data_IF_854198810881
#
_entry.id   IF_854198810881
#
_cell.length_a   1.000
_cell.length_b   1.000
_cell.length_c   1.000
_cell.angle_alpha   90.00
_cell.angle_beta   90.00
_cell.angle_gamma   90.00
#
_symmetry.space_group_name_H-M   'P 1'
#
loop_
_entity.id
_entity.type
_entity.pdbx_description
1 polymer ?
#
# COMPACT_ATOMS: atom_id res chain seq x y z
N UNK A 1 -8.77 -0.78 12.55
CA UNK A 1 -7.42 -1.03 13.13
C UNK A 1 -6.54 -1.79 12.52
N UNK A 2 -7.12 -2.68 12.86
CA UNK A 2 -5.49 -4.22 12.54
C UNK A 2 -4.86 -3.90 11.08
N UNK A 3 -6.10 -3.64 10.01
CA UNK A 3 -5.56 -3.13 8.52
C UNK A 3 -4.63 -2.38 8.31
N UNK A 4 -4.83 -1.04 9.16
CA UNK A 4 -3.67 -0.38 9.33
C UNK A 4 -1.83 -0.49 9.71
N UNK A 5 -1.86 -1.24 10.21
CA UNK A 5 -1.21 -1.80 11.08
C UNK A 5 0.00 -2.44 9.95
N UNK A 6 -1.23 -3.28 9.10
CA UNK A 6 -0.66 -4.43 8.20
C UNK A 6 -0.08 -3.72 7.31
N UNK A 7 -0.63 -2.68 6.62
CA UNK A 7 -0.28 -1.62 5.24
C UNK A 7 0.89 -0.86 6.21
N UNK A 8 0.71 -0.38 7.14
CA UNK A 8 2.37 0.41 7.14
C UNK A 8 3.10 -0.33 7.89
N UNK A 9 3.06 -1.90 8.10
CA UNK A 9 4.29 -3.40 7.98
C UNK A 9 4.72 -3.17 6.96
N UNK A 10 3.91 -3.47 5.82
CA UNK A 10 3.98 -3.75 4.04
C UNK A 10 4.86 -2.54 3.19
N UNK A 11 4.74 -1.13 4.51
CA UNK A 11 5.45 -0.09 3.58
C UNK A 11 6.24 -0.04 3.67
N UNK A 12 6.54 -0.53 5.41
CA UNK A 12 8.11 -0.11 5.92
C UNK A 12 9.02 -0.84 5.24
N UNK A 13 8.82 -1.85 5.25
CA UNK A 13 9.03 -3.55 4.19
C UNK A 13 9.52 -3.50 2.95
N UNK A 14 8.64 -2.55 2.16
CA UNK A 14 8.75 -2.01 0.93
C UNK A 14 7.97 -0.53 0.21
N UNK A 15 8.74 0.24 0.35
CA UNK A 15 8.24 1.71 -0.27
C UNK A 15 7.89 2.00 -1.63
N UNK A 16 8.03 0.63 -2.23
CA UNK A 16 7.42 0.84 -3.80
C UNK A 16 5.71 0.53 -3.55
N UNK A 17 4.80 1.03 -4.48
CA UNK A 17 3.81 1.07 -4.80
C UNK A 17 3.11 -0.23 -5.66
N UNK A 18 2.39 -1.01 -4.65
CA UNK A 18 2.08 -2.17 -5.21
C UNK A 18 0.94 -1.83 -6.45
N UNK A 19 0.49 -2.64 -7.14
CA UNK A 19 0.00 -2.61 -8.24
C UNK A 19 -1.67 -2.54 -7.85
N UNK A 20 -2.32 -1.59 -8.63
CA UNK A 20 -3.62 -1.44 -7.92
C UNK A 20 -4.69 -2.45 -8.39
N UNK A 21 -4.61 -3.65 -8.78
CA UNK A 21 -5.16 -4.85 -9.20
C UNK A 21 -4.68 -5.36 -7.49
N UNK A 22 -3.10 -5.58 -7.53
CA UNK A 22 -2.98 -5.74 -6.01
C UNK A 22 -4.01 -5.46 -4.65
N UNK A 23 -3.85 -4.42 -4.41
CA UNK A 23 -4.07 -3.56 -3.43
C UNK A 23 -5.90 -4.07 -3.11
N UNK A 24 -6.58 -3.64 -4.42
CA UNK A 24 -7.61 -4.79 -4.34
C UNK A 24 -8.08 -5.76 -3.41
N UNK A 25 -7.12 -6.84 -4.42
CA UNK A 25 -7.32 -8.12 -3.96
C UNK A 25 -6.83 -8.89 -2.42
N UNK A 26 -5.62 -7.41 -2.30
CA UNK A 26 -5.40 -7.54 -0.51
C UNK A 26 -6.20 -7.25 0.18
N UNK A 27 -6.86 -6.09 -0.57
CA UNK A 27 -8.15 -5.59 0.63
C UNK A 27 -9.44 -6.69 0.54
N UNK A 28 -10.07 -7.01 -0.29
CA UNK A 28 -10.98 -8.16 -0.20
C UNK A 28 -10.72 -9.28 0.26
N UNK A 29 -9.43 -10.00 -0.09
CA UNK A 29 -8.82 -11.38 0.89
C UNK A 29 -8.96 -11.12 2.29
N UNK A 30 -9.00 -9.38 3.16
CA UNK A 30 -9.00 -9.31 4.65
C UNK A 30 -10.48 -8.46 4.77
N UNK A 31 -11.40 -8.82 3.71
CA UNK A 31 -12.84 -8.20 4.19
C UNK A 31 -12.85 -6.37 4.51
N UNK A 32 -11.56 -5.77 3.72
CA UNK A 32 -11.31 -4.36 3.97
C UNK A 32 -11.97 -3.78 2.56
N UNK A 33 -12.18 -2.36 2.73
CA UNK A 33 -12.27 -1.33 1.54
C UNK A 33 -11.62 -1.26 0.53
N UNK A 34 -11.80 -2.02 -0.80
CA UNK A 34 -10.26 -1.36 -1.36
C UNK A 34 -10.10 0.08 -1.87
N UNK A 35 -11.22 1.04 -1.94
CA UNK A 35 -10.87 2.41 -2.23
C UNK A 35 -10.24 2.88 -0.84
N UNK A 36 -10.58 2.50 0.10
CA UNK A 36 -9.55 3.05 1.43
C UNK A 36 -7.70 2.31 0.93
N UNK A 37 -7.69 1.44 1.17
CA UNK A 37 -6.47 0.72 0.75
C UNK A 37 -5.99 1.43 -0.50
N UNK A 38 -7.00 1.47 -1.48
CA UNK A 38 -5.67 2.61 -2.91
C UNK A 38 -5.39 3.96 -2.27
N UNK A 39 -6.18 4.69 -1.90
CA UNK A 39 -6.34 6.07 -1.13
C UNK A 39 -5.02 6.06 0.15
N UNK A 40 -5.12 5.11 0.88
CA UNK A 40 -4.27 5.11 1.64
C UNK A 40 -2.32 4.93 1.04
N UNK A 41 -2.25 4.25 0.17
CA UNK A 41 -1.00 3.78 -0.22
C UNK A 41 -0.93 5.29 -1.85
N UNK A 42 -1.91 5.88 -1.96
CA UNK A 42 -1.81 7.24 -2.71
C UNK A 42 -1.19 8.31 -1.64
N UNK A 43 -2.03 8.28 -0.13
CA UNK A 43 -1.70 9.27 0.60
C UNK A 43 0.42 8.95 1.03
N UNK A 44 0.54 7.59 1.02
CA UNK A 44 1.69 7.39 1.56
C UNK A 44 3.08 8.00 0.28
N UNK A 45 2.78 7.73 -0.97
CA UNK A 45 3.33 8.42 -1.93
C UNK A 45 3.51 9.53 -1.75
N UNK A 46 2.37 10.21 -1.74
CA UNK A 46 2.20 11.83 -1.58
C UNK A 46 3.69 12.44 -0.36
N UNK A 47 3.47 11.68 1.19
CA UNK A 47 3.95 12.02 1.64
C UNK A 47 5.11 11.49 1.58
N UNK A 48 5.42 10.59 0.89
CA UNK A 48 6.92 10.38 0.90
C UNK A 48 7.65 11.09 -0.36
N UNK A 49 6.90 12.01 -1.30
CA UNK A 49 7.66 13.00 -2.18
C UNK A 49 7.82 14.19 -1.87
N UNK A 50 6.93 14.49 -0.48
CA UNK A 50 6.99 15.86 -0.07
C UNK A 50 8.06 16.27 1.18
N UNK A 51 8.60 15.07 2.10
CA UNK A 51 9.49 14.47 2.34
C UNK A 51 10.93 14.43 2.01
N UNK A 52 10.52 14.42 0.23
CA UNK A 52 12.16 14.20 -0.38
C UNK A 52 12.81 12.53 -0.49
N UNK A 53 11.79 11.79 0.17
CA UNK A 53 12.13 10.24 -0.02
C UNK A 53 12.20 9.62 -1.23
N UNK A 54 13.02 8.76 -1.52
CA UNK A 54 13.07 8.17 -2.97
C UNK A 54 12.48 7.44 -2.69
N UNK A 55 11.60 7.36 -3.79
CA UNK A 55 10.32 6.43 -4.11
C UNK A 55 11.23 5.28 -5.18
N UNK A 56 11.24 3.91 -4.82
CA UNK A 56 11.84 3.25 -6.34
C UNK A 56 11.11 2.68 -6.85
N UNK A 57 11.51 2.67 -8.14
CA UNK A 57 10.67 2.49 -9.47
C UNK A 57 9.88 1.24 -9.21
N UNK A 58 8.80 1.16 -9.68
CA UNK A 58 8.51 -0.32 -10.54
C UNK A 58 7.17 -0.25 -9.47
N UNK A 59 6.21 -1.66 -9.60
CA UNK A 59 4.76 -2.01 -8.83
C UNK A 59 5.48 -3.90 -8.31
N UNK A 60 4.75 -3.86 -7.25
CA UNK A 60 4.78 -5.51 -6.45
C UNK A 60 3.58 -5.91 -6.89
N UNK A 61 3.65 -7.25 -6.06
CA UNK A 61 2.05 -7.83 -5.44
C UNK A 61 1.94 -8.23 -4.19
N UNK A 62 1.18 -7.65 -3.40
CA UNK A 62 0.68 -7.94 -1.84
C UNK A 62 0.31 -10.00 -1.84
N UNK A 63 0.77 -10.27 -1.11
CA UNK A 63 0.40 -11.28 -0.91
C UNK A 63 -1.01 -11.80 -0.59
N UNK A 64 -2.03 -12.67 -1.24
CA UNK A 64 -3.29 -12.91 -0.79
C UNK A 64 -3.08 -13.52 0.60
N UNK A 65 -4.22 -14.28 1.76
CA UNK A 65 -4.46 -14.76 2.30
C UNK A 65 -5.86 -15.47 2.10
#
# INVERSE_FOLDING_TARGET
PAHLLELKAIWNEDKRVPSIASRRAWAISRNANPASVVNWFSRKIRAAKLAGEPIPQGSYELPLE
#
